data_IF_242299147878
#
_entry.id   IF_242299147878
#
_cell.length_a   1.000
_cell.length_b   1.000
_cell.length_c   1.000
_cell.angle_alpha   90.00
_cell.angle_beta   90.00
_cell.angle_gamma   90.00
#
_symmetry.space_group_name_H-M   'P 1'
#
loop_
_entity.id
_entity.type
_entity.pdbx_description
1 polymer ?
#
# COMPACT_ATOMS: atom_id res chain seq x y z
N UNK A 1 -45.07 -60.26 -4.75
CA UNK A 1 -45.20 -59.54 -5.38
C UNK A 1 -44.80 -57.99 -4.08
N UNK A 2 -43.88 -57.71 -4.09
CA UNK A 2 -43.83 -56.60 -3.28
C UNK A 2 -42.02 -55.80 -4.14
N UNK A 3 -42.00 -54.54 -5.18
CA UNK A 3 -40.97 -54.24 -5.60
C UNK A 3 -40.65 -52.44 -4.05
N UNK A 4 -39.36 -52.97 -3.12
CA UNK A 4 -38.84 -51.59 -2.72
C UNK A 4 -38.14 -50.64 -3.87
N UNK A 5 -38.58 -49.73 -4.00
CA UNK A 5 -37.39 -48.66 -5.17
C UNK A 5 -36.13 -48.53 -3.73
N UNK A 6 -35.28 -48.41 -4.31
CA UNK A 6 -33.79 -47.66 -3.84
C UNK A 6 -33.69 -46.15 -4.39
N UNK A 7 -34.01 -45.37 -2.98
CA UNK A 7 -33.76 -44.04 -4.00
C UNK A 7 -31.91 -43.40 -3.68
N UNK A 8 -31.78 -43.26 -4.86
CA UNK A 8 -30.59 -42.67 -5.28
C UNK A 8 -30.47 -41.34 -4.76
N UNK A 9 -29.49 -40.53 -2.99
CA UNK A 9 -29.34 -39.37 -2.95
C UNK A 9 -28.63 -38.97 -4.07
N UNK A 10 -29.12 -37.83 -4.10
CA UNK A 10 -28.32 -37.11 -4.79
C UNK A 10 -27.71 -36.08 -4.64
N UNK A 11 -26.24 -36.26 -4.33
CA UNK A 11 -25.17 -35.35 -3.41
C UNK A 11 -25.38 -33.63 -4.56
N UNK A 12 -25.46 -32.77 -4.12
CA UNK A 12 -25.94 -31.51 -4.18
C UNK A 12 -23.81 -30.90 -3.73
N UNK A 13 -23.25 -30.93 -5.35
CA UNK A 13 -21.96 -30.24 -5.17
C UNK A 13 -22.02 -29.04 -4.99
N UNK A 14 -21.98 -28.09 -4.29
CA UNK A 14 -22.05 -26.51 -3.73
C UNK A 14 -20.74 -26.14 -4.73
N UNK A 15 -21.31 -25.81 -6.10
CA UNK A 15 -20.01 -25.36 -6.65
C UNK A 15 -19.89 -23.59 -6.27
N UNK A 16 -19.23 -23.66 -5.26
CA UNK A 16 -19.39 -21.94 -5.35
C UNK A 16 -19.08 -21.17 -6.11
N UNK A 17 -19.72 -20.43 -7.08
CA UNK A 17 -19.62 -19.18 -7.90
C UNK A 17 -18.62 -17.99 -7.38
N UNK A 18 -17.11 -18.26 -7.44
CA UNK A 18 -16.36 -17.32 -7.48
C UNK A 18 -17.04 -15.97 -8.23
N UNK A 19 -17.16 -14.93 -7.49
CA UNK A 19 -17.63 -13.96 -7.93
C UNK A 19 -16.61 -13.22 -8.79
N UNK A 20 -16.69 -13.27 -9.96
CA UNK A 20 -15.54 -12.81 -10.77
C UNK A 20 -15.13 -11.17 -10.71
N UNK A 21 -15.17 -10.20 -9.91
CA UNK A 21 -15.51 -8.65 -9.75
C UNK A 21 -14.74 -8.63 -8.39
N UNK A 22 -13.81 -9.58 -8.29
CA UNK A 22 -12.62 -9.22 -6.62
C UNK A 22 -11.53 -9.73 -7.45
N UNK A 23 -11.04 -9.17 -8.43
CA UNK A 23 -9.38 -8.62 -8.77
C UNK A 23 -8.75 -8.23 -7.92
N UNK A 24 -8.62 -7.43 -6.49
CA UNK A 24 -7.61 -7.56 -5.75
C UNK A 24 -7.50 -8.51 -4.75
N UNK A 25 -6.42 -7.91 -4.02
CA UNK A 25 -5.69 -8.90 -3.10
C UNK A 25 -6.43 -9.64 -2.45
N UNK A 26 -6.66 -10.81 -2.05
CA UNK A 26 -7.44 -11.77 -1.79
C UNK A 26 -7.14 -12.50 0.38
N UNK A 27 -5.44 -12.25 0.03
CA UNK A 27 -5.33 -12.83 1.54
C UNK A 27 -5.15 -11.87 2.62
N UNK A 28 -6.27 -12.39 3.56
CA UNK A 28 -6.64 -11.87 4.83
C UNK A 28 -5.37 -11.97 5.55
N UNK A 29 -5.27 -11.02 6.09
CA UNK A 29 -4.33 -10.69 7.50
C UNK A 29 -4.56 -11.65 8.78
N UNK A 30 -3.31 -12.21 9.84
CA UNK A 30 -3.90 -12.50 10.92
C UNK A 30 -4.39 -11.44 12.14
N UNK A 31 -5.54 -12.08 12.48
CA UNK A 31 -6.50 -11.37 13.12
C UNK A 31 -5.33 -10.46 14.49
N UNK A 32 -4.55 -10.80 14.95
CA UNK A 32 -3.65 -10.21 15.75
C UNK A 32 -3.46 -8.64 14.96
N UNK A 33 -3.10 -8.83 14.11
CA UNK A 33 -2.69 -7.57 13.27
C UNK A 33 -3.41 -6.98 12.88
N UNK A 34 -4.87 -7.25 12.31
CA UNK A 34 -5.86 -6.64 12.01
C UNK A 34 -6.13 -5.83 12.89
N UNK A 35 -6.14 -6.16 14.26
CA UNK A 35 -6.77 -5.43 15.60
C UNK A 35 -5.84 -4.30 15.86
N UNK A 36 -4.52 -4.25 15.53
CA UNK A 36 -3.12 -3.39 15.90
C UNK A 36 -2.96 -2.52 15.03
N UNK A 37 -3.77 -2.92 13.52
CA UNK A 37 -4.05 -1.97 12.24
C UNK A 37 -5.32 -0.67 12.93
N UNK A 38 -4.39 0.98 13.03
CA UNK A 38 -5.13 1.64 13.39
C UNK A 38 -5.99 2.35 12.41
N UNK A 39 -6.89 3.16 12.78
CA UNK A 39 -7.74 3.38 11.48
C UNK A 39 -6.63 4.31 10.56
N UNK A 40 -6.57 4.22 9.33
CA UNK A 40 -5.97 4.96 7.98
C UNK A 40 -6.59 5.60 7.43
N UNK A 41 -6.14 6.88 6.78
CA UNK A 41 -6.45 7.85 5.93
C UNK A 41 -6.07 7.03 4.42
N UNK A 42 -7.21 7.26 3.57
CA UNK A 42 -7.01 6.64 2.36
C UNK A 42 -6.38 6.97 1.68
N UNK A 43 -5.69 8.51 1.74
CA UNK A 43 -4.89 9.04 0.64
C UNK A 43 -3.66 9.33 1.18
N UNK A 44 -2.22 9.60 1.05
CA UNK A 44 -1.56 10.64 0.75
C UNK A 44 -2.13 12.04 1.19
N UNK A 45 -1.76 12.93 1.52
CA UNK A 45 -2.07 14.31 1.90
C UNK A 45 -1.21 14.83 1.34
N UNK A 46 -1.39 15.81 0.93
CA UNK A 46 -0.72 17.77 1.33
C UNK A 46 -1.28 18.72 2.49
N UNK A 47 -0.56 19.59 2.75
CA UNK A 47 -0.92 20.34 3.93
C UNK A 47 -2.50 20.58 3.70
N UNK A 48 -3.06 20.94 5.07
CA UNK A 48 -4.23 21.40 5.10
C UNK A 48 -5.47 20.72 4.45
N UNK A 49 -5.14 19.08 4.83
CA UNK A 49 -6.02 17.82 4.25
C UNK A 49 -6.79 17.76 3.58
N UNK A 50 -5.62 18.23 2.47
CA UNK A 50 -6.01 17.84 0.77
C UNK A 50 -5.24 16.55 0.02
N UNK A 51 -5.91 16.06 -0.12
CA UNK A 51 -5.80 14.55 -0.45
C UNK A 51 -4.65 14.83 -2.22
N UNK A 52 -3.19 14.58 -2.14
CA UNK A 52 -2.54 14.83 -3.09
C UNK A 52 -3.28 13.85 -4.69
N UNK A 53 -3.20 14.95 -5.82
CA UNK A 53 -3.68 15.45 -6.72
C UNK A 53 -2.52 14.70 -8.06
N UNK A 54 -1.37 14.36 -8.06
CA UNK A 54 -0.21 13.73 -8.55
C UNK A 54 -0.07 15.01 -9.22
N UNK A 55 0.54 16.32 -8.77
CA UNK A 55 0.67 17.42 -9.01
C UNK A 55 -0.47 17.89 -10.39
N UNK A 56 -1.58 18.09 -10.14
CA UNK A 56 -2.95 17.89 -10.58
C UNK A 56 -3.48 17.44 -11.89
N UNK A 57 -2.50 16.12 -12.19
CA UNK A 57 -2.57 15.60 -13.45
C UNK A 57 -4.13 15.07 -13.91
N UNK A 58 -4.44 14.72 -14.31
CA UNK A 58 -5.64 14.17 -15.15
C UNK A 58 -5.67 12.83 -15.92
N UNK A 59 -5.87 11.67 -14.94
CA UNK A 59 -6.10 10.43 -15.88
C UNK A 59 -7.71 10.44 -17.07
N UNK A 60 -7.73 10.17 -17.74
CA UNK A 60 -9.02 10.53 -18.40
C UNK A 60 -9.76 11.39 -18.31
N UNK A 61 -9.30 12.38 -18.32
CA UNK A 61 -9.96 13.89 -17.33
C UNK A 61 -10.26 13.22 -15.96
N UNK A 62 -10.16 12.78 -15.38
CA UNK A 62 -10.40 12.76 -14.06
C UNK A 62 -9.17 13.03 -13.06
N UNK A 63 -9.30 13.50 -11.78
CA UNK A 63 -8.47 13.99 -11.18
C UNK A 63 -8.02 12.55 -10.39
N UNK A 64 -6.38 12.70 -10.55
CA UNK A 64 -5.97 11.31 -10.14
C UNK A 64 -5.38 11.33 -8.46
N UNK A 65 -6.23 11.09 -7.20
CA UNK A 65 -5.89 10.76 -6.31
C UNK A 65 -4.73 9.68 -6.15
N UNK A 66 -3.71 9.83 -5.21
CA UNK A 66 -3.04 8.99 -4.72
C UNK A 66 -2.66 8.03 -3.73
N UNK A 67 -3.08 6.64 -3.89
CA UNK A 67 -3.59 5.75 -2.56
C UNK A 67 -2.86 5.64 -1.35
N UNK A 68 -2.83 5.27 -0.06
CA UNK A 68 -2.29 4.22 0.35
C UNK A 68 -2.38 3.12 0.25
N UNK A 69 -1.56 2.13 -0.19
CA UNK A 69 -1.29 0.90 -0.49
C UNK A 69 -0.05 0.20 -0.13
N UNK A 70 0.82 0.40 0.82
CA UNK A 70 1.35 -0.20 1.95
C UNK A 70 0.97 -0.18 3.20
N UNK A 71 1.11 -1.28 3.95
CA UNK A 71 1.39 -1.23 5.48
C UNK A 71 2.55 -2.03 5.99
N UNK A 72 3.21 -1.57 6.82
CA UNK A 72 4.61 -1.99 7.03
C UNK A 72 4.41 -1.94 8.99
N UNK A 73 4.39 -3.51 9.40
CA UNK A 73 4.74 -4.03 11.02
C UNK A 73 6.33 -4.24 11.31
N UNK A 74 6.04 -3.30 12.28
CA UNK A 74 8.29 -3.15 12.79
C UNK A 74 7.60 -3.89 14.32
N UNK A 75 8.07 -5.37 14.22
CA UNK A 75 7.89 -5.85 15.44
C UNK A 75 9.26 -6.07 16.48
N UNK A 76 10.25 -5.38 15.50
CA UNK A 76 11.34 -5.26 16.09
C UNK A 76 12.01 -4.37 17.14
N UNK A 77 11.76 -3.07 16.43
CA UNK A 77 11.82 -1.96 17.39
C UNK A 77 11.56 -2.04 18.21
N UNK A 78 12.03 -0.94 19.01
CA UNK A 78 11.89 -0.86 20.73
C UNK A 78 11.52 1.03 20.73
N UNK A 79 11.90 1.66 19.96
CA UNK A 79 11.90 2.75 19.82
C UNK A 79 11.42 3.48 18.02
N UNK A 80 10.55 4.79 18.53
CA UNK A 80 10.16 5.47 16.97
C UNK A 80 12.22 5.60 16.54
N UNK A 81 12.86 5.84 16.81
CA UNK A 81 14.33 6.39 16.32
C UNK A 81 14.90 4.79 15.59
N UNK A 82 14.49 3.65 16.21
CA UNK A 82 15.07 2.83 15.93
C UNK A 82 14.32 1.86 14.90
N UNK A 83 12.59 1.90 14.68
CA UNK A 83 11.87 1.85 13.35
C UNK A 83 12.07 2.26 12.48
N UNK A 84 12.37 3.77 12.91
CA UNK A 84 13.23 4.78 11.38
C UNK A 84 14.10 3.92 10.90
N UNK A 85 14.70 3.85 11.07
CA UNK A 85 16.84 3.08 10.90
C UNK A 85 16.35 1.91 10.20
N UNK A 86 15.54 0.97 11.17
CA UNK A 86 15.03 -0.23 10.48
C UNK A 86 14.27 0.14 8.72
N UNK A 87 13.29 0.92 8.67
CA UNK A 87 12.71 0.97 8.03
C UNK A 87 13.34 1.52 6.46
N UNK A 88 14.49 2.57 6.79
CA UNK A 88 15.61 3.17 5.67
C UNK A 88 16.32 1.77 5.24
N UNK A 89 17.03 0.93 6.52
CA UNK A 89 17.60 0.01 6.20
C UNK A 89 17.06 -1.09 5.42
N UNK A 90 15.82 -1.76 5.80
CA UNK A 90 15.05 -2.53 4.74
C UNK A 90 14.66 -2.26 3.39
N UNK A 91 14.68 -0.51 3.22
CA UNK A 91 14.29 -0.30 1.63
C UNK A 91 15.56 -0.16 1.03
N UNK A 92 16.61 0.28 1.61
CA UNK A 92 17.87 0.35 1.06
C UNK A 92 18.52 -1.18 0.19
N UNK A 93 18.48 -1.85 1.26
CA UNK A 93 18.36 -3.40 1.29
C UNK A 93 17.47 -3.65 -0.35
N UNK A 94 16.46 -3.65 0.05
CA UNK A 94 15.37 -4.33 -1.29
C UNK A 94 16.06 -3.27 -2.45
N UNK A 95 16.87 -2.11 -3.08
CA UNK A 95 16.93 -1.51 -3.62
C UNK A 95 16.26 -0.10 -3.82
N UNK A 96 15.69 0.22 -3.00
CA UNK A 96 14.79 1.56 -2.70
C UNK A 96 15.75 2.25 -1.71
N UNK A 97 16.75 3.29 -2.55
CA UNK A 97 17.26 4.15 -1.17
C UNK A 97 16.35 5.83 -1.84
N UNK A 98 17.25 6.50 -0.97
CA UNK A 98 16.25 8.09 -0.56
C UNK A 98 17.01 8.74 -2.18
N UNK A 99 16.11 8.83 -2.83
CA UNK A 99 16.72 10.08 -4.00
C UNK A 99 15.83 11.22 -4.32
N UNK A 100 16.70 12.07 -4.45
CA UNK A 100 15.86 13.52 -4.88
C UNK A 100 15.50 13.64 -6.38
N UNK A 101 14.22 14.81 -6.51
CA UNK A 101 14.14 14.67 -8.02
C UNK A 101 12.23 14.61 -7.71
N UNK A 102 11.75 14.10 -6.67
CA UNK A 102 10.40 13.33 -6.42
C UNK A 102 9.67 14.91 -5.75
N UNK A 103 8.51 14.80 -5.73
CA UNK A 103 7.88 15.97 -4.89
C UNK A 103 7.59 15.39 -2.91
N UNK A 104 7.89 16.60 -2.34
CA UNK A 104 7.88 16.30 -0.78
C UNK A 104 6.78 16.83 0.23
N UNK A 105 6.93 17.12 1.50
CA UNK A 105 6.18 17.76 2.60
C UNK A 105 4.47 17.01 2.32
N UNK A 106 4.38 15.74 2.27
CA UNK A 106 3.43 15.02 2.62
C UNK A 106 3.30 14.53 3.84
N UNK A 107 2.17 14.01 3.70
CA UNK A 107 1.53 13.57 5.11
C UNK A 107 0.85 12.67 4.93
N UNK A 108 0.59 11.29 5.96
CA UNK A 108 -0.46 10.23 6.04
C UNK A 108 -0.93 10.29 6.89
N UNK A 109 -2.14 9.75 7.58
CA UNK A 109 -2.77 10.00 9.06
C UNK A 109 -3.50 8.29 9.08
N UNK A 110 -2.91 8.43 10.60
CA UNK A 110 -3.03 7.02 11.12
C UNK A 110 -3.84 7.82 12.59
N UNK A 111 -5.23 6.95 12.77
CA UNK A 111 -5.83 7.06 14.16
C UNK A 111 -6.06 8.57 14.47
N UNK A 112 -6.26 9.34 13.19
CA UNK A 112 -6.37 11.30 13.45
C UNK A 112 -5.28 11.77 13.66
N UNK A 113 -4.26 11.04 13.64
CA UNK A 113 -2.97 12.08 13.46
C UNK A 113 -2.02 11.70 12.23
N UNK A 114 -1.29 13.05 12.30
CA UNK A 114 -0.89 13.25 10.79
C UNK A 114 0.24 12.73 11.49
N UNK A 115 1.18 12.17 10.29
CA UNK A 115 2.32 11.89 10.49
C UNK A 115 3.21 11.88 8.73
N UNK A 116 4.58 13.36 9.27
CA UNK A 116 5.14 13.48 8.23
C UNK A 116 5.70 12.38 7.03
N UNK A 117 6.30 12.98 5.95
CA UNK A 117 6.49 12.11 5.00
C UNK A 117 7.93 11.48 5.82
N UNK A 118 8.59 9.94 5.28
CA UNK A 118 9.83 9.31 5.10
C UNK A 118 10.10 9.58 3.90
N UNK A 119 11.31 9.98 2.72
CA UNK A 119 12.24 10.20 3.41
C UNK A 119 11.85 11.87 3.51
N UNK A 120 12.45 12.39 5.14
CA UNK A 120 12.21 13.57 5.69
C UNK A 120 13.49 14.54 5.00
N UNK A 121 13.05 14.99 3.46
CA UNK A 121 14.13 16.06 3.43
C UNK A 121 13.20 17.05 2.62
N UNK A 122 14.00 18.15 2.82
CA UNK A 122 13.97 19.58 2.00
C UNK A 122 14.27 19.27 0.75
N UNK A 123 14.97 17.90 0.11
CA UNK A 123 15.22 17.58 -0.88
C UNK A 123 14.45 16.99 -2.36
N UNK A 124 13.18 17.57 -1.87
CA UNK A 124 12.16 16.71 -2.59
C UNK A 124 12.56 15.19 -2.84
N UNK A 125 12.06 14.56 -1.94
CA UNK A 125 12.62 12.88 -1.95
C UNK A 125 11.85 11.89 -1.76
N UNK A 126 11.76 10.47 -2.54
CA UNK A 126 10.92 9.24 -1.86
C UNK A 126 12.37 8.38 -1.75
N UNK A 127 11.56 7.25 -1.38
CA UNK A 127 12.52 5.77 -1.32
C UNK A 127 11.80 5.79 -2.92
N UNK A 128 13.00 5.40 -4.04
CA UNK A 128 13.18 4.82 -5.51
C UNK A 128 14.26 3.90 -6.04
N UNK A 129 13.44 3.15 -7.14
CA UNK A 129 14.34 2.13 -7.46
C UNK A 129 14.94 2.48 -8.39
N UNK A 130 15.26 4.00 -9.11
CA UNK A 130 15.98 4.09 -9.64
C UNK A 130 15.52 5.89 -10.11
N UNK A 131 16.64 6.46 -11.17
CA UNK A 131 15.98 8.49 -11.24
C UNK A 131 15.17 8.52 -11.76
N UNK A 132 14.10 9.74 -11.25
CA UNK A 132 13.11 10.88 -11.32
C UNK A 132 13.34 10.67 -13.13
N UNK A 133 13.82 11.04 -13.43
CA UNK A 133 14.73 10.89 -14.87
C UNK A 133 13.63 10.24 -16.35
N UNK A 134 13.68 8.43 -15.53
CA UNK A 134 13.41 7.33 -16.26
C UNK A 134 12.10 6.77 -15.00
N UNK A 135 11.62 5.83 -16.20
CA UNK A 135 10.83 4.53 -15.35
C UNK A 135 11.26 4.59 -13.86
N UNK A 136 10.48 4.70 -12.76
CA UNK A 136 10.95 4.47 -11.66
C UNK A 136 9.70 4.17 -10.77
N UNK A 137 9.92 2.91 -9.55
CA UNK A 137 9.05 3.21 -8.32
C UNK A 137 9.31 3.57 -7.65
N UNK A 138 8.65 4.56 -7.42
CA UNK A 138 8.56 5.55 -5.59
C UNK A 138 7.92 5.06 -4.89
N UNK A 139 7.71 5.40 -3.41
CA UNK A 139 7.50 5.43 -2.41
C UNK A 139 7.46 6.25 -1.27
N UNK A 140 6.78 7.12 -0.52
CA UNK A 140 6.60 8.11 0.87
C UNK A 140 5.65 6.95 2.15
N UNK A 141 6.99 7.05 3.04
CA UNK A 141 6.27 6.30 4.02
C UNK A 141 5.76 7.42 5.19
N UNK A 142 4.74 7.46 5.74
CA UNK A 142 3.86 8.06 7.00
C UNK A 142 4.22 7.05 8.38
N UNK A 143 4.85 7.96 9.10
CA UNK A 143 4.88 6.62 10.37
C UNK A 143 5.63 7.19 11.39
N UNK A 144 6.45 6.76 12.50
CA UNK A 144 5.63 4.81 12.61
C UNK A 144 4.34 5.68 13.99
N UNK A 145 3.18 4.80 14.02
CA UNK A 145 1.93 5.31 14.89
C UNK A 145 2.49 3.80 16.12
N UNK A 146 2.66 3.86 17.01
CA UNK A 146 2.58 2.98 17.99
C UNK A 146 1.36 2.57 18.86
N UNK A 147 1.47 0.81 18.60
CA UNK A 147 0.20 0.49 19.54
C UNK A 147 0.33 -1.14 19.95
N UNK A 148 0.23 -1.50 21.35
CA UNK A 148 0.45 -2.84 21.48
C UNK A 148 1.91 -3.40 21.60
N UNK A 149 3.34 -2.64 21.55
CA UNK A 149 4.57 -2.85 21.07
C UNK A 149 4.88 -3.29 19.57
N UNK A 150 3.96 -2.46 18.98
CA UNK A 150 4.28 -2.67 17.38
C UNK A 150 3.97 -1.32 16.88
N UNK A 151 4.94 -1.42 15.52
CA UNK A 151 5.26 0.24 14.98
C UNK A 151 4.60 0.31 13.61
N UNK A 152 3.79 1.05 13.02
CA UNK A 152 2.84 0.46 12.04
C UNK A 152 3.28 2.03 11.17
N UNK A 153 3.49 1.60 9.67
CA UNK A 153 4.35 2.72 8.68
C UNK A 153 2.55 2.83 7.64
N UNK A 154 2.56 3.07 6.97
CA UNK A 154 1.82 3.15 6.08
C UNK A 154 2.46 4.08 4.81
N UNK A 155 2.39 3.87 3.70
CA UNK A 155 3.09 4.10 2.44
C UNK A 155 2.08 4.29 1.15
N UNK A 156 2.51 5.44 0.31
CA UNK A 156 1.99 5.59 -0.86
C UNK A 156 3.33 5.11 -1.81
N UNK A 157 3.01 4.31 -2.85
CA UNK A 157 3.77 3.40 -3.71
C UNK A 157 3.24 3.68 -5.14
N UNK A 158 4.07 4.03 -5.93
CA UNK A 158 3.88 4.34 -7.19
C UNK A 158 4.58 4.67 -8.42
N UNK A 159 4.13 3.87 -9.75
CA UNK A 159 5.33 4.51 -10.82
C UNK A 159 4.89 5.27 -11.95
N UNK A 160 6.01 5.81 -12.12
CA UNK A 160 5.99 6.85 -12.96
C UNK A 160 7.16 7.34 -13.98
N UNK A 161 7.06 7.97 -15.16
CA UNK A 161 8.32 7.83 -15.65
C UNK A 161 8.69 9.75 -16.21
N UNK A 162 9.42 9.98 -16.05
CA UNK A 162 10.12 11.05 -17.01
C UNK A 162 10.15 11.91 -16.44
N UNK A 163 10.20 13.44 -17.30
CA UNK A 163 10.43 14.32 -16.46
C UNK A 163 9.37 15.57 -15.76
N UNK A 164 8.08 14.82 -16.35
CA UNK A 164 6.93 15.25 -15.92
C UNK A 164 6.10 14.50 -14.98
N UNK A 165 6.82 13.55 -14.47
CA UNK A 165 6.63 11.89 -13.29
C UNK A 165 5.00 11.91 -14.34
N UNK A 166 4.97 11.38 -15.64
CA UNK A 166 3.84 10.76 -15.89
C UNK A 166 3.55 9.52 -15.22
N UNK A 167 1.95 9.48 -14.71
CA UNK A 167 1.33 8.26 -14.41
C UNK A 167 1.93 7.11 -14.95
N UNK A 168 2.30 6.09 -14.23
CA UNK A 168 1.60 4.52 -14.93
C UNK A 168 0.82 3.52 -14.37
N UNK A 169 1.71 3.61 -13.47
CA UNK A 169 0.67 2.12 -12.28
C UNK A 169 0.71 2.62 -10.25
N UNK A 170 0.14 2.42 -9.82
CA UNK A 170 0.00 1.93 -8.19
C UNK A 170 0.34 0.38 -7.85
N UNK A 171 -0.52 0.15 -9.03
CA UNK A 171 -0.03 -1.73 -8.37
C UNK A 171 0.79 -2.15 -8.47
N UNK A 172 1.47 -2.13 -9.79
CA UNK A 172 2.91 -2.04 -10.48
C UNK A 172 4.12 -2.00 -9.72
N UNK A 173 3.53 -0.80 -8.87
CA UNK A 173 4.79 -0.70 -8.24
C UNK A 173 4.58 -0.77 -6.09
N UNK A 174 3.13 -0.82 -5.80
CA UNK A 174 2.86 -2.11 -4.73
C UNK A 174 3.39 -3.37 -4.74
N UNK A 175 3.47 -4.00 -6.13
CA UNK A 175 3.99 -5.16 -6.35
C UNK A 175 5.49 -5.20 -6.53
N UNK A 176 6.63 -4.34 -7.29
CA UNK A 176 7.40 -4.06 -7.34
C UNK A 176 8.38 -4.10 -5.95
N UNK A 177 7.42 -3.21 -5.14
CA UNK A 177 7.77 -2.67 -3.55
C UNK A 177 8.03 -4.22 -2.85
N UNK A 178 6.89 -4.62 -2.54
CA UNK A 178 6.51 -6.51 -1.76
C UNK A 178 7.64 -6.94 -2.65
N UNK A 179 7.56 -7.48 -4.00
CA UNK A 179 8.35 -8.59 -4.25
C UNK A 179 10.00 -8.25 -3.76
N UNK A 180 10.22 -7.18 -3.72
CA UNK A 180 11.69 -6.59 -3.45
C UNK A 180 12.05 -6.53 -1.95
N UNK A 181 11.14 -6.07 -1.14
CA UNK A 181 11.56 -6.19 0.15
C UNK A 181 11.51 -7.58 0.84
N UNK A 182 10.26 -8.28 0.45
CA UNK A 182 10.30 -10.27 0.64
C UNK A 182 11.53 -10.56 0.34
N UNK A 183 12.20 -10.76 -1.21
CA UNK A 183 13.01 -11.35 -1.52
C UNK A 183 14.46 -10.69 -0.98
N UNK A 184 14.64 -9.43 -0.26
CA UNK A 184 15.89 -9.08 -0.24
C UNK A 184 15.95 -8.41 0.56
N UNK A 185 15.26 -7.98 1.90
CA UNK A 185 14.93 -7.24 2.93
C UNK A 185 14.51 -7.96 3.79
N UNK A 186 14.70 -9.16 4.02
CA UNK A 186 13.91 -10.08 5.34
C UNK A 186 12.45 -9.07 5.72
N UNK A 187 11.97 -9.39 4.92
CA UNK A 187 10.51 -8.87 4.86
C UNK A 187 9.59 -10.11 4.52
N UNK A 188 8.35 -9.98 5.30
CA UNK A 188 7.41 -11.18 4.75
C UNK A 188 6.04 -10.40 4.62
N UNK A 189 5.30 -10.69 3.58
CA UNK A 189 3.98 -10.75 3.37
C UNK A 189 2.87 -10.96 4.49
N UNK A 190 1.98 -10.30 4.62
CA UNK A 190 0.97 -11.34 5.97
C UNK A 190 -0.44 -11.12 4.87
N UNK A 191 -0.64 -10.05 4.42
CA UNK A 191 -1.88 -10.04 3.27
C UNK A 191 -1.95 -9.04 2.89
N UNK A 192 -3.23 -8.63 2.74
CA UNK A 192 -3.86 -7.33 2.54
C UNK A 192 -4.85 -6.65 3.36
N UNK A 193 -5.22 -5.31 3.15
CA UNK A 193 -6.00 -4.61 4.70
C UNK A 193 -7.09 -4.06 3.69
N UNK A 194 -8.04 -4.33 3.38
CA UNK A 194 -9.03 -3.46 2.41
C UNK A 194 -9.10 -2.27 3.40
N UNK A 195 -8.72 -0.62 2.23
CA UNK A 195 -9.01 0.61 3.13
C UNK A 195 -9.90 1.66 2.10
N UNK A 196 -10.79 0.51 1.33
CA UNK A 196 -11.96 1.00 0.54
C UNK A 196 -11.26 2.14 -0.05
N UNK A 197 -10.28 2.73 -0.34
CA UNK A 197 -9.71 3.51 -1.16
C UNK A 197 -9.67 3.46 -2.81
N UNK A 198 -10.36 2.32 -3.39
CA UNK A 198 -10.88 2.59 -4.71
C UNK A 198 -11.55 3.94 -5.58
N UNK A 199 -11.28 4.21 -5.94
CA UNK A 199 -12.11 5.47 -6.47
C UNK A 199 -12.02 5.50 -7.91
N UNK A 200 -13.19 5.40 -8.53
CA UNK A 200 -13.38 5.66 -10.13
C UNK A 200 -15.02 6.44 -10.34
N UNK A 201 -14.93 7.50 -10.16
CA UNK A 201 -16.57 8.40 -10.17
C UNK A 201 -16.39 9.43 -11.70
N UNK A 202 -17.14 10.10 -11.80
CA UNK A 202 -17.29 11.14 -13.15
C UNK A 202 -15.94 11.94 -12.81
N UNK A 203 -15.43 12.54 -11.53
CA UNK A 203 -14.59 13.61 -11.72
C UNK A 203 -13.03 13.34 -10.97
N UNK A 204 -12.99 11.77 -10.58
CA UNK A 204 -11.96 11.51 -9.38
C UNK A 204 -11.84 9.67 -9.82
N UNK A 205 -10.15 9.46 -9.63
CA UNK A 205 -10.17 7.87 -9.98
C UNK A 205 -8.56 7.39 -9.32
N UNK A 206 -8.41 6.16 -8.88
CA UNK A 206 -7.46 6.20 -8.22
C UNK A 206 -6.45 5.19 -9.14
N UNK A 207 -6.67 5.73 -10.57
CA UNK A 207 -5.74 4.63 -11.46
C UNK A 207 -6.36 2.99 -11.08
N UNK A 208 -5.19 2.46 -11.51
CA UNK A 208 -5.73 0.84 -11.03
C UNK A 208 -5.55 0.42 -10.07
N UNK A 209 -5.55 1.18 -9.19
CA UNK A 209 -5.14 0.68 -7.23
C UNK A 209 -6.55 0.11 -7.44
N UNK A 210 -6.49 -1.33 -6.05
CA UNK A 210 -7.70 -2.11 -6.36
C UNK A 210 -7.97 -1.73 -4.60
N UNK A 211 -7.89 -0.71 -4.36
CA UNK A 211 -8.59 -0.71 -2.64
C UNK A 211 -8.22 -1.12 -1.70
N UNK A 212 -7.06 -2.37 -1.64
CA UNK A 212 -6.21 -2.63 -0.46
C UNK A 212 -4.74 -2.30 0.00
N UNK A 213 -4.91 -2.02 0.69
CA UNK A 213 -2.96 -2.14 0.58
C UNK A 213 -2.53 -3.27 1.42
N UNK A 214 -1.38 -3.77 1.06
CA UNK A 214 -0.16 -5.08 0.95
C UNK A 214 0.18 -4.74 2.65
N UNK A 215 0.01 -5.91 3.33
CA UNK A 215 0.55 -5.85 4.54
C UNK A 215 1.51 -6.68 4.96
N UNK A 216 3.10 -5.90 4.81
CA UNK A 216 4.42 -6.39 5.64
C UNK A 216 4.78 -6.27 6.90
N UNK A 217 5.68 -7.24 7.05
CA UNK A 217 6.21 -7.49 8.28
C UNK A 217 7.50 -7.95 8.07
N UNK A 218 8.50 -6.71 8.99
CA UNK A 218 9.94 -6.97 8.97
C UNK A 218 9.97 -7.74 10.04
N UNK A 219 11.34 -8.98 9.85
CA UNK A 219 11.52 -9.92 10.19
C UNK A 219 12.67 -9.70 10.67
#
# INVERSE_FOLDING_TARGET
>A
MIRFPWYCIALLIFTSCSNPNNTGCQDSIPPGIAKAIPSIGKWMYEKQDKPAQWLGFKLGGKTLFEPINIIIVDTLSTSVNDSRKLIIKQFSTAGFNMRPGHTSTYQGIMNNQYFPQLPDSSSNAAFSNYLWTFTNDHTRLFGPYFKDGIYIWIGAASRERGLSHDYITFKGAEKEYTEKLVKFAAVKKLGCFDLHNKQNNETDTTGDHDGFAVVLQIQ
#
